data_IF_307854873392
#
_entry.id   IF_307854873392
#
_cell.length_a   1.000
_cell.length_b   1.000
_cell.length_c   1.000
_cell.angle_alpha   90.00
_cell.angle_beta   90.00
_cell.angle_gamma   90.00
#
_symmetry.space_group_name_H-M   'P 1'
#
loop_
_entity.id
_entity.type
_entity.pdbx_description
1 polymer ?
#
# COMPACT_ATOMS: atom_id res chain seq x y z
N UNK A 1 -1.60 -4.40 -24.82
CA UNK A 1 -0.30 -2.76 -25.17
C UNK A 1 -0.88 -1.76 -23.53
N UNK A 2 -0.04 -2.08 -22.68
CA UNK A 2 -0.22 -1.81 -21.54
C UNK A 2 -0.20 -0.04 -21.70
N UNK A 3 -0.75 0.85 -22.07
CA UNK A 3 -0.28 2.37 -22.46
C UNK A 3 0.74 2.78 -20.79
N UNK A 4 0.90 3.20 -20.87
CA UNK A 4 2.45 3.87 -19.73
C UNK A 4 1.29 4.62 -19.21
N UNK A 5 0.76 4.29 -18.09
CA UNK A 5 0.03 5.55 -17.25
C UNK A 5 0.97 6.67 -16.72
N UNK A 6 0.76 7.59 -17.19
CA UNK A 6 0.89 8.83 -16.72
C UNK A 6 0.64 8.97 -14.97
N UNK A 7 1.74 9.50 -13.97
CA UNK A 7 1.76 9.69 -12.53
C UNK A 7 0.78 10.47 -12.48
N UNK A 8 0.40 11.72 -13.17
CA UNK A 8 -0.99 12.50 -13.05
C UNK A 8 -2.21 11.51 -13.08
N UNK A 9 -2.16 10.54 -13.93
CA UNK A 9 -3.24 10.00 -14.30
C UNK A 9 -3.85 9.36 -13.09
N UNK A 10 -2.74 8.31 -12.74
CA UNK A 10 -2.65 7.79 -11.28
C UNK A 10 -3.00 8.59 -10.03
N UNK A 11 -2.70 9.39 -9.83
CA UNK A 11 -3.31 10.78 -8.96
C UNK A 11 -4.68 10.74 -9.06
N UNK A 12 -5.42 11.06 -10.01
CA UNK A 12 -6.06 11.29 -10.43
C UNK A 12 -7.34 10.47 -10.31
N UNK A 13 -6.75 9.00 -10.60
CA UNK A 13 -7.60 7.76 -10.02
C UNK A 13 -7.51 7.81 -8.65
N UNK A 14 -6.58 7.50 -7.67
CA UNK A 14 -6.12 7.68 -6.44
C UNK A 14 -7.26 8.36 -5.18
N UNK A 15 -7.27 9.13 -5.97
CA UNK A 15 -8.33 10.68 -5.43
C UNK A 15 -9.90 10.09 -5.65
N UNK A 16 -9.89 9.51 -7.15
CA UNK A 16 -11.90 8.84 -7.25
C UNK A 16 -11.62 7.84 -6.35
N UNK A 17 -10.81 6.60 -6.42
CA UNK A 17 -10.85 5.76 -5.52
C UNK A 17 -11.10 5.91 -3.79
N UNK A 18 -10.23 6.84 -3.30
CA UNK A 18 -10.04 7.36 -1.95
C UNK A 18 -11.56 8.17 -1.47
N UNK A 19 -11.93 8.98 -2.45
CA UNK A 19 -13.02 9.60 -2.33
C UNK A 19 -14.31 9.24 -2.58
N UNK A 20 -14.43 7.94 -3.42
CA UNK A 20 -15.51 7.23 -3.95
C UNK A 20 -15.34 5.32 -4.40
N UNK A 21 -15.16 5.15 -2.58
CA UNK A 21 -14.90 3.75 -2.58
C UNK A 21 -15.99 2.44 -2.73
N UNK A 22 -15.96 2.02 -4.00
CA UNK A 22 -16.75 1.15 -4.90
C UNK A 22 -15.82 0.25 -5.49
N UNK A 23 -16.93 -0.85 -5.47
CA UNK A 23 -15.82 -2.06 -6.31
C UNK A 23 -15.82 -1.31 -8.14
N UNK A 24 -16.87 -1.25 -8.36
CA UNK A 24 -17.30 -0.39 -9.56
C UNK A 24 -15.85 0.47 -10.02
N UNK A 25 -15.54 1.26 -8.96
CA UNK A 25 -14.10 2.46 -9.29
C UNK A 25 -12.98 1.24 -9.26
N UNK A 26 -12.55 0.47 -8.60
CA UNK A 26 -11.65 -0.33 -8.93
C UNK A 26 -11.32 -0.95 -9.84
N UNK A 27 -12.77 -1.65 -10.60
CA UNK A 27 -12.80 -2.29 -11.35
C UNK A 27 -12.66 -1.50 -13.15
N UNK A 28 -12.67 -0.07 -12.92
CA UNK A 28 -12.86 0.83 -14.20
C UNK A 28 -11.26 1.20 -14.20
N UNK A 29 -10.52 1.19 -13.43
CA UNK A 29 -8.87 1.45 -13.27
C UNK A 29 -8.10 -0.05 -13.25
N UNK A 30 -8.51 -0.79 -13.10
CA UNK A 30 -7.86 -2.43 -12.70
C UNK A 30 -6.86 -2.45 -13.96
N UNK A 31 -7.31 -2.25 -14.99
CA UNK A 31 -6.73 -2.53 -16.15
C UNK A 31 -5.67 -1.31 -17.02
N UNK A 32 -6.14 -0.10 -16.03
CA UNK A 32 -5.09 0.82 -16.66
C UNK A 32 -3.34 0.69 -16.24
N UNK A 33 -2.78 0.04 -15.79
CA UNK A 33 -1.90 -0.30 -15.31
C UNK A 33 -1.06 -1.77 -14.82
N UNK A 34 0.13 -1.60 -14.88
CA UNK A 34 0.52 -2.99 -13.71
C UNK A 34 1.54 -2.85 -12.57
N UNK A 35 2.01 -3.98 -12.29
CA UNK A 35 2.85 -4.09 -11.26
C UNK A 35 4.33 -3.29 -11.30
N UNK A 36 4.80 -2.50 -12.69
CA UNK A 36 5.20 -1.92 -13.06
C UNK A 36 5.32 -0.42 -12.25
N UNK A 37 4.29 0.14 -12.64
CA UNK A 37 3.68 1.31 -11.95
C UNK A 37 2.97 1.19 -11.13
N UNK A 38 2.46 0.39 -10.62
CA UNK A 38 2.57 0.21 -9.36
C UNK A 38 3.15 0.41 -8.36
N UNK A 39 4.66 -0.73 -8.42
CA UNK A 39 6.44 -0.08 -7.85
C UNK A 39 6.34 0.73 -7.30
N UNK A 40 6.48 1.30 -8.62
CA UNK A 40 7.13 3.28 -9.29
C UNK A 40 6.09 3.88 -8.11
N UNK A 41 4.88 3.76 -8.65
CA UNK A 41 3.73 4.66 -7.57
C UNK A 41 3.89 4.84 -6.14
N UNK A 42 4.22 3.48 -5.67
CA UNK A 42 4.44 3.22 -4.24
C UNK A 42 5.82 3.44 -3.67
N UNK A 43 6.83 3.71 -4.94
CA UNK A 43 8.29 3.70 -4.55
C UNK A 43 7.92 5.66 -3.87
N UNK A 44 7.90 6.21 -5.40
CA UNK A 44 7.56 7.85 -4.39
C UNK A 44 7.37 8.48 -3.51
N UNK A 45 5.84 7.44 -3.35
CA UNK A 45 5.56 7.96 -1.76
C UNK A 45 6.75 7.41 -0.87
N UNK A 46 7.19 6.32 -0.89
CA UNK A 46 8.02 5.43 0.47
C UNK A 46 9.53 6.48 -0.06
N UNK A 47 9.34 7.38 -0.87
CA UNK A 47 11.07 7.89 -0.80
C UNK A 47 10.01 9.26 -0.06
N UNK A 48 8.92 9.69 -0.58
CA UNK A 48 8.56 11.31 0.44
C UNK A 48 9.11 11.21 1.56
N UNK A 49 8.06 9.82 2.29
CA UNK A 49 8.89 9.52 3.59
C UNK A 49 9.93 9.67 4.32
N UNK A 50 10.89 8.66 3.60
CA UNK A 50 12.32 8.61 3.62
C UNK A 50 12.79 9.87 3.77
N UNK A 51 12.31 10.90 2.75
CA UNK A 51 13.22 12.10 3.12
C UNK A 51 12.72 12.95 4.28
N UNK A 52 11.38 12.62 4.46
CA UNK A 52 11.13 13.21 5.87
C UNK A 52 11.80 12.72 6.85
N UNK A 53 11.65 11.02 7.07
CA UNK A 53 12.48 10.43 8.38
C UNK A 53 13.77 10.16 7.87
N UNK A 54 14.87 10.80 6.64
CA UNK A 54 16.42 10.80 6.99
C UNK A 54 16.55 12.32 7.82
N UNK A 55 15.57 13.21 7.38
CA UNK A 55 15.61 15.05 7.78
C UNK A 55 15.60 14.90 9.47
N UNK A 56 14.39 14.00 10.09
CA UNK A 56 14.51 13.62 11.28
C UNK A 56 15.41 13.36 12.40
N UNK A 57 15.54 12.36 11.27
CA UNK A 57 16.86 11.09 11.84
C UNK A 57 18.44 11.63 11.87
N UNK A 58 18.31 13.03 11.45
CA UNK A 58 19.13 13.97 11.82
C UNK A 58 19.80 13.75 13.17
N UNK A 59 18.57 14.36 14.02
CA UNK A 59 18.67 15.08 15.25
C UNK A 59 19.19 13.66 16.44
N UNK A 60 19.38 12.73 15.37
CA UNK A 60 20.11 11.50 16.53
C UNK A 60 20.65 11.10 15.93
N UNK A 61 21.83 11.71 15.16
CA UNK A 61 23.19 11.62 14.32
C UNK A 61 22.79 10.70 13.14
N UNK A 62 24.26 10.26 12.52
CA UNK A 62 24.29 10.06 11.37
C UNK A 62 23.60 8.64 10.82
N UNK A 63 24.15 8.25 11.91
CA UNK A 63 23.82 6.70 12.11
C UNK A 63 22.12 6.32 11.33
N UNK A 64 21.61 7.14 12.71
CA UNK A 64 19.92 7.36 13.06
C UNK A 64 19.31 7.97 11.82
N UNK A 65 19.79 8.45 11.26
CA UNK A 65 19.15 8.98 9.92
C UNK A 65 19.32 8.36 8.88
N UNK A 66 20.42 7.29 8.57
CA UNK A 66 20.36 6.47 7.43
C UNK A 66 19.61 5.06 7.97
N UNK A 67 19.51 4.60 9.17
CA UNK A 67 18.43 3.76 9.35
C UNK A 67 17.02 4.23 9.31
N UNK A 68 16.47 5.17 9.97
CA UNK A 68 15.09 5.88 9.42
C UNK A 68 14.77 6.09 7.87
N UNK A 69 15.72 6.41 6.94
CA UNK A 69 15.77 7.10 5.65
C UNK A 69 15.62 5.03 5.27
N UNK A 70 16.35 4.46 5.08
CA UNK A 70 16.26 2.99 4.83
C UNK A 70 15.18 2.09 5.53
N UNK A 71 14.20 2.34 6.67
CA UNK A 71 13.21 1.87 7.14
C UNK A 71 12.22 2.28 6.31
N UNK A 72 12.02 3.98 5.90
CA UNK A 72 11.06 4.40 5.75
C UNK A 72 10.85 4.23 4.17
N UNK A 73 11.74 3.29 3.61
CA UNK A 73 11.74 3.35 2.50
C UNK A 73 11.64 1.46 2.28
N UNK A 74 12.43 1.16 2.68
CA UNK A 74 12.15 -0.52 2.44
C UNK A 74 10.91 -1.10 3.34
N UNK A 75 10.75 -0.95 4.49
CA UNK A 75 9.24 -1.15 4.99
C UNK A 75 8.22 -1.51 4.14
N UNK A 76 7.51 -0.01 3.94
CA UNK A 76 5.93 -0.21 3.19
C UNK A 76 6.48 -0.83 1.70
N UNK A 77 7.48 -0.34 0.92
CA UNK A 77 7.51 -1.35 -0.37
C UNK A 77 7.69 -2.99 0.02
N UNK A 78 8.33 -3.04 0.98
CA UNK A 78 7.63 -4.34 1.31
C UNK A 78 6.73 -4.73 1.90
N UNK A 79 5.63 -4.37 2.54
CA UNK A 79 4.65 -4.62 3.18
C UNK A 79 3.64 -4.45 2.35
N UNK A 80 3.84 -3.80 0.90
CA UNK A 80 2.99 -3.64 -0.56
C UNK A 80 2.93 -4.74 -1.35
N UNK A 81 4.16 -4.96 -1.35
CA UNK A 81 4.58 -6.27 -2.15
C UNK A 81 4.34 -7.62 -1.77
N UNK A 82 4.27 -7.50 -0.17
CA UNK A 82 3.96 -8.75 0.29
C UNK A 82 2.26 -8.85 0.24
N UNK A 83 1.30 -7.87 0.31
CA UNK A 83 -0.06 -7.82 0.44
C UNK A 83 -0.54 -8.00 -1.06
N UNK A 84 0.15 -7.37 -2.05
CA UNK A 84 -0.14 -7.36 -3.00
C UNK A 84 0.12 -8.97 -4.08
N UNK A 85 0.72 -9.88 -3.65
CA UNK A 85 1.61 -11.07 -4.06
C UNK A 85 0.69 -12.33 -3.77
N UNK A 86 0.66 -12.12 -2.17
CA UNK A 86 -0.21 -13.04 -1.32
C UNK A 86 -1.80 -12.29 -1.66
N UNK A 87 -2.10 -11.22 -1.85
CA UNK A 87 -3.42 -11.22 -2.52
C UNK A 87 -3.75 -11.98 -4.02
N UNK A 88 -3.12 -11.61 -4.86
CA UNK A 88 -2.94 -12.94 -6.07
C UNK A 88 -3.01 -14.08 -5.77
N UNK A 89 -1.83 -14.31 -5.16
CA UNK A 89 -1.44 -15.89 -4.94
C UNK A 89 -3.11 -16.73 -4.22
N UNK A 90 -3.51 -15.93 -2.95
CA UNK A 90 -5.21 -16.69 -2.35
C UNK A 90 -5.94 -16.51 -3.41
N UNK A 91 -6.00 -15.20 -3.93
CA UNK A 91 -7.14 -14.97 -4.88
C UNK A 91 -7.20 -16.26 -5.98
N UNK A 92 -6.00 -16.41 -6.46
CA UNK A 92 -6.32 -17.29 -7.61
C UNK A 92 -6.38 -18.48 -6.54
N UNK A 93 -6.18 -19.25 -5.62
CA UNK A 93 -6.47 -20.72 -5.11
C UNK A 93 -8.24 -20.33 -4.64
N UNK A 94 -8.94 -19.27 -4.25
CA UNK A 94 -9.97 -19.42 -4.71
C UNK A 94 -10.75 -19.43 -5.60
N UNK A 95 -10.79 -19.11 -6.93
CA UNK A 95 -10.92 -19.44 -8.11
C UNK A 95 -11.30 -17.84 -8.77
N UNK A 96 -10.15 -16.89 -7.86
CA UNK A 96 -10.26 -15.34 -8.67
C UNK A 96 -9.88 -15.68 -10.48
N UNK A 97 -10.44 -14.91 -11.24
CA UNK A 97 -9.66 -14.49 -12.26
C UNK A 97 -8.87 -13.30 -12.75
N UNK A 98 -8.67 -12.55 -11.59
CA UNK A 98 -7.66 -11.47 -12.17
C UNK A 98 -6.45 -11.54 -12.06
N UNK A 99 -5.91 -10.64 -13.04
CA UNK A 99 -4.28 -10.91 -13.04
C UNK A 99 -3.31 -10.42 -11.73
N UNK A 100 -2.08 -10.56 -11.82
CA UNK A 100 -1.52 -10.13 -10.61
C UNK A 100 -0.59 -8.60 -10.99
N UNK A 101 -0.99 -8.13 -12.36
CA UNK A 101 -1.24 -6.51 -12.82
C UNK A 101 -2.01 -5.86 -12.44
N UNK A 102 -3.37 -6.23 -12.70
CA UNK A 102 -4.51 -5.85 -11.78
C UNK A 102 -4.23 -5.80 -10.52
N UNK A 103 -3.81 -6.64 -9.64
CA UNK A 103 -4.04 -6.56 -7.89
C UNK A 103 -2.80 -5.48 -7.94
N UNK A 104 -2.03 -5.36 -8.36
CA UNK A 104 -0.99 -4.56 -8.09
C UNK A 104 -1.10 -3.09 -8.11
N UNK A 105 -1.60 -3.15 -9.23
CA UNK A 105 -2.29 -2.33 -9.86
C UNK A 105 -3.81 -1.50 -8.59
N UNK A 106 -4.03 -2.08 -8.85
CA UNK A 106 -5.42 -1.65 -7.64
C UNK A 106 -5.49 -1.00 -6.46
N UNK A 107 -4.50 -2.00 -5.55
CA UNK A 107 -3.54 -2.31 -4.40
C UNK A 107 -2.97 -0.36 -4.34
N UNK A 108 -1.70 -0.30 -5.56
CA UNK A 108 -1.46 0.84 -5.38
C UNK A 108 -1.82 2.41 -5.44
N UNK A 109 -3.09 1.87 -6.32
CA UNK A 109 -3.76 3.51 -6.15
C UNK A 109 -4.42 4.00 -5.01
N UNK A 110 -4.53 3.18 -3.76
CA UNK A 110 -4.85 3.62 -2.50
C UNK A 110 -3.84 3.41 -1.32
N UNK A 111 -2.66 2.69 -1.73
CA UNK A 111 -1.28 2.65 -0.46
C UNK A 111 -0.68 4.01 -1.06
N UNK A 112 -0.04 3.77 -2.27
CA UNK A 112 0.66 5.10 -2.51
C UNK A 112 0.27 6.58 -1.65
N UNK A 113 -1.16 6.96 -1.45
CA UNK A 113 -1.16 8.23 -1.37
C UNK A 113 -1.85 8.21 0.37
N UNK A 114 -2.23 7.01 0.82
CA UNK A 114 -2.52 6.90 2.11
C UNK A 114 -0.69 6.73 2.85
N UNK A 115 0.14 6.15 2.20
CA UNK A 115 1.44 6.47 2.82
C UNK A 115 2.07 7.15 2.61
N UNK A 116 2.62 8.52 1.35
CA UNK A 116 2.34 9.52 1.44
C UNK A 116 2.05 10.77 2.52
N UNK A 117 0.74 10.40 2.83
CA UNK A 117 0.23 10.80 3.95
C UNK A 117 1.13 10.58 5.37
N UNK A 118 0.47 9.53 5.78
CA UNK A 118 1.15 8.75 6.94
C UNK A 118 2.58 8.50 6.94
N UNK A 119 3.44 8.17 5.92
CA UNK A 119 4.54 8.20 6.11
C UNK A 119 5.24 9.40 6.40
N UNK A 120 4.92 10.58 6.13
CA UNK A 120 5.53 11.77 5.97
C UNK A 120 4.68 12.49 7.79
N UNK A 121 3.87 12.14 8.17
CA UNK A 121 3.28 12.75 9.08
C UNK A 121 3.96 12.27 10.41
N UNK A 122 3.87 10.86 10.33
CA UNK A 122 4.52 9.77 11.22
C UNK A 122 5.76 9.69 11.77
N UNK A 123 6.56 10.54 10.52
CA UNK A 123 7.88 10.76 10.77
C UNK A 123 8.23 11.88 11.43
N UNK A 124 7.07 12.60 11.87
CA UNK A 124 7.46 14.04 12.64
C UNK A 124 6.69 13.76 14.15
N UNK A 125 7.69 13.96 14.81
CA UNK A 125 7.50 13.50 16.65
C UNK A 125 6.05 14.00 17.12
N UNK A 126 6.34 15.18 16.92
CA UNK A 126 4.78 15.93 17.91
C UNK A 126 3.69 15.76 16.93
N UNK A 127 3.58 15.83 15.83
CA UNK A 127 2.20 15.36 14.41
C UNK A 127 2.22 14.17 14.84
N UNK A 128 3.39 13.26 14.95
CA UNK A 128 2.83 11.60 15.14
C UNK A 128 1.79 11.77 16.39
N UNK A 129 2.05 12.17 17.44
CA UNK A 129 1.34 12.36 18.27
C UNK A 129 -0.35 12.45 18.13
N UNK A 130 -0.46 14.16 17.57
CA UNK A 130 -1.90 14.17 17.25
C UNK A 130 -2.72 14.00 16.31
N UNK A 131 -1.57 13.20 15.55
CA UNK A 131 -2.31 12.16 14.18
C UNK A 131 -2.57 10.66 14.31
N UNK A 132 -1.79 10.28 15.38
CA UNK A 132 -1.88 8.52 16.02
C UNK A 132 -3.27 8.35 15.64
N UNK A 133 -4.46 8.87 16.29
CA UNK A 133 -5.86 8.64 16.05
C UNK A 133 -6.68 8.54 14.43
N UNK A 134 -6.12 9.55 13.84
CA UNK A 134 -6.53 9.32 12.27
C UNK A 134 -5.57 8.74 11.66
N UNK A 135 -4.31 8.24 11.74
CA UNK A 135 -3.22 6.96 11.59
C UNK A 135 -3.94 6.29 11.86
N UNK A 136 -5.06 5.82 12.77
CA UNK A 136 -5.94 4.22 13.30
C UNK A 136 -7.17 4.06 12.39
N UNK A 137 -7.43 5.29 11.72
CA UNK A 137 -8.73 5.72 11.04
C UNK A 137 -8.46 5.20 9.44
N UNK A 138 -6.90 6.04 9.30
CA UNK A 138 -6.99 5.62 7.75
C UNK A 138 -6.23 4.02 7.93
N UNK A 139 -5.40 3.20 9.22
CA UNK A 139 -5.20 2.00 8.33
C UNK A 139 -6.71 0.94 8.57
N UNK A 140 -7.74 1.39 9.30
CA UNK A 140 -8.75 0.38 9.10
C UNK A 140 -9.41 1.19 8.17
N UNK A 141 -9.28 2.31 7.11
CA UNK A 141 -9.97 2.88 5.89
C UNK A 141 -8.96 1.91 4.61
N UNK A 142 -7.65 1.90 4.75
CA UNK A 142 -6.61 1.10 4.11
C UNK A 142 -7.36 -0.87 3.92
N UNK A 143 -7.12 -1.17 5.04
CA UNK A 143 -8.19 -2.19 5.13
C UNK A 143 -9.62 -2.90 3.98
N UNK A 144 -10.37 -1.60 4.44
CA UNK A 144 -12.03 -1.84 3.77
C UNK A 144 -11.46 -1.50 2.12
N UNK A 145 -10.43 -0.69 1.71
CA UNK A 145 -10.08 -0.50 0.25
C UNK A 145 -9.09 -1.75 -0.19
N UNK A 146 -8.72 -2.11 0.81
CA UNK A 146 -7.87 -3.70 0.12
C UNK A 146 -9.15 -4.73 0.30
N UNK A 147 -10.17 -4.52 0.70
CA UNK A 147 -11.11 -5.53 0.26
C UNK A 147 -11.78 -5.32 -0.83
N UNK A 148 -12.11 -4.17 -1.21
CA UNK A 148 -12.48 -3.40 -2.58
C UNK A 148 -12.08 -3.93 -3.53
N UNK A 149 -10.44 -3.40 -3.55
CA UNK A 149 -9.60 -3.56 -4.77
C UNK A 149 -9.51 -5.19 -5.09
N UNK A 150 -9.55 -5.99 -3.68
CA UNK A 150 -9.59 -7.53 -3.68
C UNK A 150 -10.54 -8.60 -4.54
N UNK A 151 -11.76 -7.76 -4.58
CA UNK A 151 -13.12 -8.13 -5.13
C UNK A 151 -12.72 -8.00 -6.06
N UNK A 152 -12.57 -6.12 -6.70
CA UNK A 152 -12.29 -6.00 -7.96
C UNK A 152 -11.44 -6.79 -9.03
N UNK A 153 -10.40 -6.61 -8.81
CA UNK A 153 -9.24 -7.09 -9.07
C UNK A 153 -8.99 -8.43 -8.99
N UNK A 154 -9.67 -9.44 -8.34
CA UNK A 154 -9.49 -10.93 -8.50
C UNK A 154 -11.44 -11.38 -8.86
N UNK A 155 -12.51 -10.66 -9.13
CA UNK A 155 -13.27 -10.89 -9.37
C UNK A 155 -13.89 -11.87 -8.36
N UNK A 156 -13.63 -11.47 -6.67
CA UNK A 156 -14.44 -12.54 -5.77
C UNK A 156 -15.63 -12.40 -5.26
N UNK A 157 -16.27 -13.12 -4.88
CA UNK A 157 -17.16 -13.10 -3.54
C UNK A 157 -17.06 -12.49 -2.74
N UNK A 158 -17.78 -11.84 -1.79
CA UNK A 158 -17.67 -11.51 -0.87
C UNK A 158 -16.80 -12.24 0.21
N UNK A 159 -16.82 -13.73 0.40
CA UNK A 159 -16.73 -14.50 1.84
C UNK A 159 -15.24 -14.63 1.04
N UNK A 160 -14.89 -14.61 -0.12
CA UNK A 160 -13.11 -15.31 -0.19
C UNK A 160 -12.32 -14.01 -0.24
N UNK A 161 -13.21 -13.10 -0.94
CA UNK A 161 -12.10 -11.50 -0.76
C UNK A 161 -11.67 -11.26 1.09
N UNK A 162 -12.75 -11.57 1.59
CA UNK A 162 -12.74 -11.33 3.12
C UNK A 162 -11.27 -12.37 3.39
N UNK A 163 -11.92 -13.38 3.36
CA UNK A 163 -10.75 -14.42 3.65
C UNK A 163 -8.73 -14.06 2.94
N UNK A 164 -9.12 -14.15 1.74
CA UNK A 164 -8.30 -13.37 0.62
C UNK A 164 -7.25 -12.43 1.44
N UNK A 165 -7.86 -11.35 2.24
CA UNK A 165 -7.05 -10.10 2.46
C UNK A 165 -6.90 -10.26 3.89
N UNK A 166 -7.80 -10.87 5.06
CA UNK A 166 -7.26 -11.36 6.40
C UNK A 166 -6.31 -12.08 5.88
N UNK A 167 -5.87 -13.20 5.03
CA UNK A 167 -4.39 -14.08 5.24
C UNK A 167 -3.44 -13.00 4.79
N UNK A 168 -3.61 -11.78 3.93
CA UNK A 168 -2.82 -11.05 3.22
C UNK A 168 -2.07 -10.42 4.33
N UNK A 169 -3.11 -10.01 5.53
CA UNK A 169 -2.59 -9.04 6.55
C UNK A 169 -1.40 -10.03 7.33
N UNK A 170 -2.53 -11.39 7.69
CA UNK A 170 -1.85 -12.20 8.51
C UNK A 170 -0.22 -12.81 8.03
N UNK A 171 0.12 -12.62 6.80
CA UNK A 171 1.27 -12.84 6.43
C UNK A 171 2.03 -11.76 6.37
N UNK A 172 1.63 -10.52 5.88
CA UNK A 172 2.46 -9.43 6.34
C UNK A 172 2.85 -9.07 7.98
N UNK A 173 1.82 -9.47 9.11
CA UNK A 173 2.61 -9.15 10.15
C UNK A 173 3.22 -10.54 10.74
N UNK A 174 3.69 -11.79 9.61
CA UNK A 174 4.18 -12.89 10.10
C UNK A 174 5.64 -12.21 9.71
N UNK A 175 5.71 -11.65 8.37
CA UNK A 175 7.42 -11.30 7.82
C UNK A 175 7.64 -10.06 8.76
N UNK A 176 6.69 -8.92 9.58
CA UNK A 176 7.62 -8.80 9.51
C UNK A 176 7.57 -8.85 11.85
N UNK A 177 7.32 -9.80 12.11
CA UNK A 177 7.33 -10.34 13.63
C UNK A 177 8.69 -11.16 13.30
N UNK A 178 8.82 -11.64 12.10
CA UNK A 178 10.07 -12.51 11.61
C UNK A 178 11.21 -11.43 11.53
N UNK A 179 11.34 -10.71 11.10
CA UNK A 179 11.91 -9.58 10.88
C UNK A 179 12.60 -8.76 11.90
N UNK A 180 11.30 -8.39 12.75
CA UNK A 180 12.07 -7.56 14.28
C UNK A 180 12.24 -8.60 15.07
N UNK A 181 12.30 -9.46 15.30
CA UNK A 181 12.72 -10.59 16.05
C UNK A 181 14.26 -11.19 15.64
N UNK A 182 14.25 -10.58 14.47
CA UNK A 182 15.92 -10.94 14.05
C UNK A 182 17.26 -9.27 14.00
N UNK A 183 16.39 -8.64 14.40
CA UNK A 183 17.12 -7.35 14.60
C UNK A 183 17.02 -6.82 15.99
#
# INVERSE_FOLDING_TARGET
MIQGVNFSEMISQSIKVLTQPRIETFEEFEKHGGQREALTYVAVAAVLAGVVAFIVGIFTGPLGAIIALVGALVAPLLSFFIFAFVVNWMGKRQGGTGTQDEVFYTCALYTAPILAITGVVGNIPLLNCVFAPISLILGLYQIYLGYLATRASMNLDQNKAIITVVVAIIAQWIVFAVIGGII
#
